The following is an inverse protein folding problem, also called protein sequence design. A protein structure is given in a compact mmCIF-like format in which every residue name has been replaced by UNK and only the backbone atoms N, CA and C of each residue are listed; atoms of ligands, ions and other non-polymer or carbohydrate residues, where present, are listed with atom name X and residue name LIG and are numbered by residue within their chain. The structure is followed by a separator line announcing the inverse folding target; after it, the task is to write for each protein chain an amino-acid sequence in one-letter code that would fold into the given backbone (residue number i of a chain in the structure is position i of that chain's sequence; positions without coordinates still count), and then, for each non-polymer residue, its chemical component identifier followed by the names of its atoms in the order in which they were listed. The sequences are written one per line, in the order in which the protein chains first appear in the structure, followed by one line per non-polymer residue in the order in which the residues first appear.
data_IF_481955044029
#
_entry.id   IF_481955044029
#
_cell.length_a   1.000
_cell.length_b   1.000
_cell.length_c   1.000
_cell.angle_alpha   90.00
_cell.angle_beta   90.00
_cell.angle_gamma   90.00
#
_symmetry.space_group_name_H-M   'P 1'
#
loop_
_entity.id
_entity.type
_entity.pdbx_description
1 polymer ?
#
# COMPACT_ATOMS: atom_id res chain seq x y z
N UNK A 1 31.16 -22.46 15.94
CA UNK A 1 29.48 -22.59 15.32
C UNK A 1 29.07 -21.31 14.88
N UNK A 2 29.06 -20.93 13.96
CA UNK A 2 28.50 -19.37 13.69
C UNK A 2 26.94 -19.48 13.50
N UNK A 3 26.25 -19.34 13.90
CA UNK A 3 24.81 -18.82 14.23
C UNK A 3 24.09 -17.98 13.55
N UNK A 4 24.30 -17.94 12.02
CA UNK A 4 23.69 -16.83 11.63
C UNK A 4 22.51 -16.31 12.01
N UNK A 5 21.70 -15.12 12.41
CA UNK A 5 21.05 -14.79 12.94
C UNK A 5 19.58 -15.01 11.81
N UNK A 6 18.16 -15.57 12.23
CA UNK A 6 17.21 -16.24 11.21
C UNK A 6 17.32 -14.71 10.44
N UNK A 7 17.54 -14.89 8.90
CA UNK A 7 17.12 -13.55 8.07
C UNK A 7 15.65 -13.59 8.25
N UNK A 8 14.82 -12.18 7.90
CA UNK A 8 13.50 -12.16 8.00
C UNK A 8 12.80 -13.18 7.03
N UNK A 9 11.94 -13.93 8.05
CA UNK A 9 11.09 -14.95 7.91
C UNK A 9 9.80 -14.53 6.07
N UNK A 10 10.16 -15.10 5.85
CA UNK A 10 9.33 -15.10 4.29
C UNK A 10 8.50 -13.98 4.10
N UNK A 11 8.45 -13.13 3.39
CA UNK A 11 7.85 -11.57 2.98
C UNK A 11 6.30 -12.05 2.57
N UNK A 12 4.97 -12.67 3.25
CA UNK A 12 3.84 -12.88 3.61
C UNK A 12 3.60 -11.44 3.16
N UNK A 13 2.34 -11.20 2.08
CA UNK A 13 1.54 -10.55 1.35
C UNK A 13 1.48 -9.46 2.17
N UNK A 14 1.80 -7.54 2.32
CA UNK A 14 1.47 -6.85 3.21
C UNK A 14 0.26 -6.72 3.31
N UNK A 15 -0.90 -6.79 2.25
CA UNK A 15 -2.53 -6.87 2.02
C UNK A 15 -3.04 -8.21 1.98
N UNK A 16 -2.21 -9.16 2.34
CA UNK A 16 -2.75 -10.82 2.33
C UNK A 16 -3.85 -11.09 3.76
N UNK A 17 -5.13 -11.25 2.73
CA UNK A 17 -6.29 -11.45 3.36
C UNK A 17 -7.40 -9.84 4.00
N UNK A 18 -6.41 -8.79 3.08
CA UNK A 18 -7.32 -7.87 3.06
C UNK A 18 -8.34 -7.43 1.55
N UNK A 19 -9.91 -7.26 2.08
CA UNK A 19 -10.63 -7.46 0.96
C UNK A 19 -10.34 -6.28 -0.14
N UNK A 20 -10.97 -6.29 -1.49
CA UNK A 20 -11.14 -5.41 -2.62
C UNK A 20 -11.34 -4.42 -1.80
N UNK A 21 -12.76 -4.16 -0.93
CA UNK A 21 -13.80 -3.32 -0.59
C UNK A 21 -12.96 -2.53 0.17
N UNK A 22 -11.95 -3.47 1.90
CA UNK A 22 -11.22 -2.67 2.47
C UNK A 22 -10.36 -1.96 2.18
N UNK A 23 -9.57 -2.32 0.84
CA UNK A 23 -8.40 -1.58 -0.11
C UNK A 23 -9.01 -0.56 -0.64
N UNK A 24 -10.41 -0.65 -0.95
CA UNK A 24 -11.06 0.57 -1.63
C UNK A 24 -11.48 1.80 -0.49
N UNK A 25 -11.75 1.54 0.71
CA UNK A 25 -11.99 2.60 1.44
C UNK A 25 -10.69 3.15 2.05
N UNK A 26 -9.55 2.25 1.92
CA UNK A 26 -8.14 3.08 2.63
C UNK A 26 -7.85 3.80 1.63
N UNK A 27 -8.12 3.88 0.42
CA UNK A 27 -7.59 4.60 -1.19
C UNK A 27 -8.51 6.17 -0.66
N UNK A 28 -9.94 5.75 -0.66
CA UNK A 28 -10.69 6.75 -0.40
C UNK A 28 -10.23 7.75 1.24
N UNK A 29 -10.14 6.65 2.15
CA UNK A 29 -9.52 7.49 3.37
C UNK A 29 -8.25 8.11 2.61
N UNK A 30 -7.42 7.90 2.51
CA UNK A 30 -5.44 8.60 2.53
C UNK A 30 -6.01 9.77 1.08
N UNK A 31 -6.85 9.76 0.23
CA UNK A 31 -7.29 10.62 -0.70
C UNK A 31 -7.33 11.95 0.16
N UNK A 32 -8.62 11.80 0.56
CA UNK A 32 -9.28 12.41 1.59
C UNK A 32 -8.35 13.27 2.51
N UNK A 33 -7.04 12.23 2.96
CA UNK A 33 -6.31 13.09 4.05
C UNK A 33 -5.56 14.26 3.41
N UNK A 34 -4.45 13.32 2.46
CA UNK A 34 -3.76 13.86 1.70
C UNK A 34 -4.38 15.15 0.94
N UNK A 35 -5.79 15.55 0.29
CA UNK A 35 -6.22 16.81 0.00
C UNK A 35 -6.54 17.74 0.90
N UNK A 36 -6.93 17.50 2.27
CA UNK A 36 -6.55 18.50 3.74
C UNK A 36 -5.60 18.82 4.33
N UNK A 37 -4.47 17.93 3.97
CA UNK A 37 -3.22 18.45 3.77
C UNK A 37 -2.76 19.51 3.47
N UNK A 38 -2.60 18.97 1.72
CA UNK A 38 -2.65 20.15 0.79
C UNK A 38 -3.17 21.47 0.86
N UNK A 39 -4.30 21.30 1.29
CA UNK A 39 -5.34 22.59 1.38
C UNK A 39 -5.18 23.41 2.77
N UNK A 40 -4.35 22.64 3.41
CA UNK A 40 -4.58 23.48 5.10
C UNK A 40 -2.75 23.69 4.28
N UNK A 41 -1.22 23.20 3.62
CA UNK A 41 -0.13 23.95 3.53
C UNK A 41 -0.35 25.43 2.72
N UNK A 42 -1.49 24.76 2.20
CA UNK A 42 -1.35 25.83 0.18
C UNK A 42 -1.99 27.41 1.41
N UNK A 43 -2.91 26.83 2.36
CA UNK A 43 -3.47 28.13 2.82
C UNK A 43 -2.53 29.15 3.85
N UNK A 44 -1.83 28.17 4.27
CA UNK A 44 -0.62 28.78 4.97
C UNK A 44 0.54 29.29 4.22
N UNK A 45 0.82 29.34 2.62
CA UNK A 45 1.87 29.30 2.37
C UNK A 45 1.18 30.86 1.65
N UNK A 46 -0.05 30.54 1.32
CA UNK A 46 -0.65 32.42 0.89
C UNK A 46 -0.59 33.27 1.79
N UNK A 47 -0.76 32.55 2.86
CA UNK A 47 -0.39 33.35 4.24
C UNK A 47 1.27 34.00 4.31
N UNK A 48 2.14 33.49 3.60
CA UNK A 48 3.13 33.54 4.36
C UNK A 48 3.83 32.86 5.75
N UNK A 49 3.02 32.36 6.27
CA UNK A 49 3.19 31.61 7.85
C UNK A 49 3.70 30.09 7.40
N UNK A 50 5.08 30.09 7.72
CA UNK A 50 5.34 28.91 7.63
C UNK A 50 5.43 28.17 9.22
N UNK A 51 5.53 27.23 9.57
CA UNK A 51 5.87 26.76 10.91
C UNK A 51 6.63 24.93 10.91
N UNK A 52 7.12 24.59 11.83
CA UNK A 52 8.48 22.91 11.54
C UNK A 52 7.12 22.24 11.34
N UNK A 53 6.13 22.53 11.52
CA UNK A 53 4.80 21.06 11.45
C UNK A 53 4.51 21.25 9.78
N UNK A 54 5.22 22.17 9.24
CA UNK A 54 4.71 22.04 7.69
C UNK A 54 6.00 21.45 7.52
N UNK A 55 6.94 21.19 7.46
CA UNK A 55 8.08 20.17 7.10
C UNK A 55 7.63 18.70 7.64
N UNK A 56 6.74 18.61 8.98
CA UNK A 56 6.48 17.09 9.09
C UNK A 56 5.04 16.96 7.91
N UNK A 57 4.23 17.53 7.85
CA UNK A 57 2.99 17.24 7.05
C UNK A 57 3.47 17.36 5.76
N UNK A 58 4.55 17.64 4.91
CA UNK A 58 5.18 17.68 3.72
C UNK A 58 5.85 16.02 3.71
N UNK A 59 6.19 15.38 4.52
CA UNK A 59 6.92 14.25 4.94
C UNK A 59 5.51 12.99 4.66
N UNK A 60 4.89 13.61 5.88
CA UNK A 60 3.72 12.34 6.14
C UNK A 60 3.11 12.22 4.54
N UNK A 61 3.03 13.27 3.40
CA UNK A 61 2.18 13.82 2.56
C UNK A 61 2.98 12.56 1.55
N UNK A 62 3.93 12.85 1.78
CA UNK A 62 5.41 11.82 0.65
C UNK A 62 4.47 10.43 1.00
N UNK A 63 5.04 10.12 2.24
CA UNK A 63 4.73 8.51 2.48
C UNK A 63 3.41 8.05 2.47
N UNK A 64 2.28 9.00 2.70
CA UNK A 64 0.59 8.90 2.33
C UNK A 64 0.42 8.52 0.94
N UNK A 65 1.59 9.00 0.28
CA UNK A 65 1.68 9.10 -1.41
C UNK A 65 1.81 7.98 -1.77
N UNK A 66 2.70 7.53 -1.49
CA UNK A 66 3.37 5.96 -1.51
C UNK A 66 2.85 4.65 -1.03
N UNK A 67 2.11 5.01 0.31
CA UNK A 67 0.81 4.41 0.69
C UNK A 67 -0.15 4.03 -0.05
N UNK A 68 -0.72 5.25 -0.95
CA UNK A 68 -1.57 5.03 -1.63
C UNK A 68 -1.53 4.55 -3.11
N UNK A 69 -0.23 4.14 -3.18
CA UNK A 69 0.39 3.78 -4.63
C UNK A 69 -0.03 1.92 -4.56
N UNK A 70 0.92 2.00 -3.23
CA UNK A 70 0.84 0.09 -3.05
C UNK A 70 -0.55 -0.34 -2.75
N UNK A 71 -1.54 0.39 -2.22
CA UNK A 71 -3.14 0.41 -1.50
C UNK A 71 -3.24 -0.13 -3.36
N UNK A 72 -3.46 1.31 -4.00
CA UNK A 72 -3.67 0.76 -5.73
C UNK A 72 -3.15 -0.56 -6.22
N UNK A 73 -1.69 -0.70 -6.27
CA UNK A 73 -1.00 -2.40 -7.14
C UNK A 73 -2.02 -3.09 -6.09
N UNK A 74 -2.24 -3.13 -4.76
CA UNK A 74 -2.78 -4.22 -4.18
C UNK A 74 -4.26 -4.63 -4.52
N UNK A 75 -4.83 -3.67 -4.76
CA UNK A 75 -6.17 -3.22 -4.90
C UNK A 75 -6.26 -3.87 -7.05
N UNK A 76 -5.39 -3.98 -7.64
CA UNK A 76 -5.71 -4.55 -8.89
C UNK A 76 -5.50 -5.12 -8.79
N UNK A 77 -4.39 -6.07 -8.21
CA UNK A 77 -3.91 -7.30 -8.51
C UNK A 77 -5.22 -8.01 -7.16
N UNK A 78 -5.75 -7.69 -6.70
CA UNK A 78 -6.89 -8.87 -6.24
C UNK A 78 -8.01 -8.76 -7.06
N UNK A 79 -7.75 -7.69 -7.77
CA UNK A 79 -9.33 -7.70 -9.15
C UNK A 79 -9.08 -8.46 -10.41
N UNK A 80 -7.29 -8.44 -10.11
CA UNK A 80 -6.73 -9.57 -11.33
C UNK A 80 -7.02 -11.05 -10.91
N UNK A 81 -6.70 -11.42 -9.40
CA UNK A 81 -7.82 -12.74 -8.82
C UNK A 81 -8.87 -13.44 -8.77
N UNK A 82 -9.38 -12.45 -9.30
CA UNK A 82 -11.05 -12.78 -10.25
C UNK A 82 -11.52 -13.10 -11.15
N UNK A 83 -10.60 -13.75 -12.59
CA UNK A 83 -11.51 -14.53 -13.26
C UNK A 83 -10.28 -16.12 -13.36
N UNK A 84 -10.82 -17.01 -12.59
CA UNK A 84 -10.29 -18.59 -12.58
C UNK A 84 -11.33 -19.14 -12.94
N UNK A 85 -11.35 -19.77 -14.17
CA UNK A 85 -12.57 -20.98 -14.46
C UNK A 85 -12.39 -21.74 -13.56
N UNK A 86 -13.91 -22.14 -12.77
CA UNK A 86 -14.20 -23.02 -11.76
C UNK A 86 -13.18 -24.67 -11.82
N UNK A 87 -12.69 -24.67 -11.84
CA UNK A 87 -11.87 -26.22 -11.93
C UNK A 87 -12.16 -27.11 -11.07
N UNK A 88 -12.92 -28.29 -11.18
CA UNK A 88 -13.59 -29.14 -10.59
C UNK A 88 -12.68 -29.63 -9.19
N UNK A 89 -12.81 -30.01 -8.25
CA UNK A 89 -12.27 -30.41 -6.87
C UNK A 89 -11.29 -31.54 -7.29
N UNK A 90 -10.23 -31.99 -7.68
CA UNK A 90 -9.18 -32.31 -7.32
C UNK A 90 -8.04 -32.25 -8.31
N UNK A 91 -7.25 -31.19 -7.62
CA UNK A 91 -6.36 -30.65 -8.24
C UNK A 91 -6.04 -29.60 -7.01
N UNK A 92 -5.41 -29.97 -6.04
CA UNK A 92 -4.48 -28.66 -5.12
C UNK A 92 -3.73 -28.87 -5.42
N UNK A 93 -2.44 -28.27 -6.31
CA UNK A 93 -0.98 -27.90 -6.37
C UNK A 93 -0.88 -26.47 -6.03
N UNK A 94 -0.41 -26.37 -4.62
CA UNK A 94 -0.49 -24.70 -4.08
C UNK A 94 0.10 -23.92 -5.18
N UNK A 95 -0.74 -22.54 -5.79
CA UNK A 95 -0.11 -21.69 -6.09
C UNK A 95 1.28 -21.03 -5.73
N UNK A 96 2.05 -21.54 -6.10
CA UNK A 96 3.81 -21.51 -6.63
C UNK A 96 4.03 -19.85 -6.28
N UNK A 97 2.90 -19.27 -6.68
CA UNK A 97 3.14 -17.50 -7.01
C UNK A 97 2.75 -16.78 -6.13
N UNK A 98 3.80 -15.62 -5.40
CA UNK A 98 3.47 -14.58 -4.48
C UNK A 98 2.17 -13.59 -5.20
N UNK A 99 1.54 -13.37 -5.27
CA UNK A 99 0.01 -12.41 -6.31
C UNK A 99 0.92 -11.19 -6.56
N UNK A 100 1.96 -10.55 -5.76
CA UNK A 100 2.82 -9.52 -5.57
C UNK A 100 4.17 -9.42 -5.68
N UNK A 101 4.94 -9.47 -6.97
CA UNK A 101 6.01 -8.91 -6.97
C UNK A 101 6.35 -7.69 -6.16
N UNK A 102 6.82 -7.63 -5.58
CA UNK A 102 8.06 -6.27 -4.48
C UNK A 102 7.65 -5.66 -5.52
N UNK A 103 7.64 -3.95 -5.54
CA UNK A 103 8.82 -3.44 -6.97
C UNK A 103 10.08 -3.51 -5.96
N UNK A 104 10.67 -4.19 -7.38
CA UNK A 104 11.91 -4.07 -7.46
C UNK A 104 12.70 -2.22 -6.94
N UNK A 105 13.46 -2.38 -5.93
CA UNK A 105 13.92 -0.75 -5.98
C UNK A 105 15.27 -1.40 -6.93
N UNK A 106 15.08 0.13 -8.24
CA UNK A 106 15.78 0.34 -9.30
C UNK A 106 15.79 1.90 -9.02
#
# INVERSE_FOLDING_TARGET
MTGSPPGPAAGGCPFCGTSPEQLGMWEHWLERKLARERAYLDRRKRRGVHTPTDEVLEEDQRQLQTLLQVIRQARACASSAGVFPLLPAGQQDPPLHPCCPYPDEA
#
